data_IF_669321501694
#
_entry.id   IF_669321501694
#
_cell.length_a   1.000
_cell.length_b   1.000
_cell.length_c   1.000
_cell.angle_alpha   90.00
_cell.angle_beta   90.00
_cell.angle_gamma   90.00
#
_symmetry.space_group_name_H-M   'P 1'
#
loop_
_entity.id
_entity.type
_entity.pdbx_description
1 polymer ?
2 non-polymer ?
3 water ?
#
# COMPACT_ATOMS: atom_id res chain seq x y z
N UNK A 2 6.98 -14.65 31.60
CA UNK A 2 5.61 -14.27 31.32
C UNK A 2 5.36 -13.87 29.87
N UNK A 3 4.21 -14.26 29.36
CA UNK A 3 3.81 -13.79 28.04
C UNK A 3 3.48 -12.31 28.06
N UNK A 4 4.33 -11.54 27.36
CA UNK A 4 4.02 -10.12 27.28
C UNK A 4 3.11 -9.77 26.13
N UNK A 5 3.18 -10.51 25.03
CA UNK A 5 2.34 -10.26 23.87
C UNK A 5 2.28 -11.55 23.04
N UNK A 6 1.14 -11.68 22.37
CA UNK A 6 0.87 -12.90 21.63
C UNK A 6 -0.21 -12.65 20.59
N UNK A 7 0.08 -13.18 19.41
CA UNK A 7 -0.92 -13.16 18.34
C UNK A 7 -0.59 -14.35 17.42
N UNK A 8 -1.66 -14.83 16.79
CA UNK A 8 -1.50 -16.04 15.99
C UNK A 8 -2.62 -16.00 14.96
N UNK A 9 -2.41 -16.67 13.83
CA UNK A 9 -3.45 -16.78 12.84
C UNK A 9 -2.98 -17.47 11.55
N UNK A 10 -3.52 -16.98 10.45
CA UNK A 10 -3.25 -17.55 9.13
C UNK A 10 -2.78 -16.48 8.16
N UNK A 11 -1.70 -16.81 7.46
CA UNK A 11 -1.12 -15.90 6.49
C UNK A 11 -1.21 -16.50 5.08
N UNK A 12 -1.13 -15.63 4.10
CA UNK A 12 -1.01 -16.01 2.70
C UNK A 12 -2.24 -16.79 2.24
N UNK A 13 -3.40 -16.36 2.73
CA UNK A 13 -4.65 -16.95 2.23
C UNK A 13 -5.06 -16.25 0.96
N UNK A 14 -4.91 -16.97 -0.17
CA UNK A 14 -5.29 -16.45 -1.46
C UNK A 14 -6.79 -16.64 -1.70
N UNK A 15 -7.46 -15.62 -2.17
CA UNK A 15 -8.88 -15.62 -2.43
C UNK A 15 -9.21 -14.98 -3.77
N UNK A 16 -10.05 -15.69 -4.53
CA UNK A 16 -10.65 -15.16 -5.73
C UNK A 16 -12.16 -15.10 -5.51
N UNK A 17 -12.78 -14.03 -5.94
CA UNK A 17 -14.24 -13.95 -6.04
C UNK A 17 -14.66 -13.37 -7.38
N UNK A 18 -15.68 -14.01 -7.97
CA UNK A 18 -16.30 -13.51 -9.18
C UNK A 18 -17.74 -13.03 -8.89
N UNK A 19 -18.07 -11.93 -9.51
CA UNK A 19 -19.40 -11.35 -9.55
C UNK A 19 -19.92 -11.40 -10.99
N UNK A 20 -21.10 -11.98 -11.16
CA UNK A 20 -21.70 -12.21 -12.46
C UNK A 20 -23.06 -11.51 -12.61
N UNK A 21 -23.12 -10.62 -13.58
CA UNK A 21 -24.34 -9.90 -13.90
C UNK A 21 -25.14 -10.66 -14.94
N UNK A 22 -26.16 -11.36 -14.49
CA UNK A 22 -27.17 -12.07 -15.25
C UNK A 22 -27.62 -11.24 -16.45
N UNK A 23 -28.09 -10.06 -16.07
CA UNK A 23 -28.61 -9.04 -16.96
C UNK A 23 -27.66 -8.73 -18.11
N UNK A 24 -26.46 -8.26 -17.75
CA UNK A 24 -25.54 -7.79 -18.79
C UNK A 24 -24.65 -8.93 -19.29
N UNK A 25 -24.40 -9.94 -18.48
CA UNK A 25 -23.49 -11.02 -18.84
C UNK A 25 -22.05 -10.67 -18.46
N UNK A 26 -21.87 -9.45 -18.01
CA UNK A 26 -20.59 -8.95 -17.54
C UNK A 26 -20.18 -9.60 -16.22
N UNK A 27 -18.91 -10.02 -16.21
CA UNK A 27 -18.33 -10.62 -15.01
C UNK A 27 -17.22 -9.72 -14.48
N UNK A 28 -17.06 -9.73 -13.17
CA UNK A 28 -16.04 -8.91 -12.51
C UNK A 28 -15.32 -9.75 -11.47
N UNK A 29 -13.99 -9.70 -11.49
CA UNK A 29 -13.27 -10.58 -10.58
C UNK A 29 -12.42 -9.74 -9.60
N UNK A 30 -12.21 -10.38 -8.48
CA UNK A 30 -11.44 -9.89 -7.34
C UNK A 30 -10.47 -10.96 -6.88
N UNK A 31 -9.21 -10.55 -6.69
CA UNK A 31 -8.27 -11.49 -6.12
C UNK A 31 -7.47 -10.76 -5.04
N UNK A 32 -7.35 -11.41 -3.91
CA UNK A 32 -6.59 -10.83 -2.81
C UNK A 32 -5.79 -11.89 -2.10
N UNK A 33 -4.87 -11.48 -1.23
CA UNK A 33 -4.15 -12.31 -0.32
C UNK A 33 -4.40 -11.74 1.09
N UNK A 34 -4.81 -12.62 1.98
CA UNK A 34 -5.28 -12.23 3.30
C UNK A 34 -4.45 -12.84 4.40
N UNK A 35 -4.17 -12.00 5.41
CA UNK A 35 -3.52 -12.36 6.66
C UNK A 35 -4.51 -11.95 7.79
N UNK A 36 -4.74 -12.86 8.73
CA UNK A 36 -5.57 -12.55 9.90
C UNK A 36 -4.81 -13.08 11.11
N UNK A 37 -4.53 -12.19 12.06
CA UNK A 37 -3.91 -12.50 13.31
C UNK A 37 -4.80 -12.06 14.49
N UNK A 38 -4.95 -12.99 15.41
CA UNK A 38 -5.82 -12.76 16.56
C UNK A 38 -5.05 -12.59 17.86
N UNK A 39 -5.61 -11.73 18.71
CA UNK A 39 -5.16 -11.56 20.07
C UNK A 39 -6.30 -11.81 21.09
N UNK A 40 -5.95 -12.34 22.24
CA UNK A 40 -6.93 -12.47 23.31
C UNK A 40 -6.42 -13.13 24.57
N UNK A 41 -7.40 -13.73 25.28
CA UNK A 41 -7.03 -14.50 26.44
C UNK A 41 -6.57 -15.89 25.99
N UNK A 42 -5.38 -15.92 25.39
CA UNK A 42 -4.86 -17.17 24.86
C UNK A 42 -3.50 -17.58 25.37
N UNK A 43 -3.01 -16.88 26.39
CA UNK A 43 -1.68 -17.18 26.94
C UNK A 43 -1.52 -18.61 27.40
N UNK A 44 -2.60 -19.28 27.85
CA UNK A 44 -2.41 -20.65 28.37
C UNK A 44 -2.12 -21.68 27.28
N UNK A 45 -2.42 -21.34 26.02
CA UNK A 45 -1.99 -22.23 24.95
C UNK A 45 -0.47 -22.28 24.88
N UNK A 46 0.18 -21.16 25.20
CA UNK A 46 1.63 -21.06 25.27
C UNK A 46 2.21 -21.65 26.53
N UNK A 47 1.60 -21.34 27.68
CA UNK A 47 2.22 -21.72 28.95
C UNK A 47 1.77 -23.07 29.52
N UNK A 48 0.53 -23.46 29.27
CA UNK A 48 -0.06 -24.66 29.85
C UNK A 48 -0.41 -25.74 28.85
N UNK A 49 -0.14 -25.56 27.56
CA UNK A 49 -0.55 -26.53 26.54
C UNK A 49 -2.06 -26.64 26.53
N UNK A 50 -2.69 -25.49 26.77
CA UNK A 50 -4.15 -25.51 26.74
C UNK A 50 -4.65 -25.06 25.36
N UNK A 51 -5.03 -26.04 24.51
CA UNK A 51 -5.48 -25.71 23.16
C UNK A 51 -6.93 -25.32 23.11
N UNK A 52 -7.63 -25.38 24.26
CA UNK A 52 -9.05 -25.06 24.25
C UNK A 52 -9.39 -23.62 23.89
N UNK A 53 -8.44 -22.74 24.21
CA UNK A 53 -8.53 -21.33 23.88
C UNK A 53 -8.16 -21.05 22.42
N UNK A 54 -7.64 -22.06 21.71
CA UNK A 54 -7.26 -21.83 20.32
C UNK A 54 -8.36 -22.12 19.29
N UNK A 55 -8.74 -21.08 18.60
CA UNK A 55 -9.46 -21.09 17.34
C UNK A 55 -8.40 -21.53 16.30
N UNK A 56 -8.49 -22.75 15.79
CA UNK A 56 -7.46 -23.28 14.90
C UNK A 56 -7.24 -22.34 13.72
N UNK A 57 -5.96 -22.19 13.35
CA UNK A 57 -5.73 -21.32 12.18
C UNK A 57 -6.40 -21.93 10.94
N UNK A 58 -6.51 -23.26 10.88
CA UNK A 58 -7.30 -23.85 9.81
C UNK A 58 -8.73 -23.32 9.80
N UNK A 59 -9.35 -23.16 10.98
CA UNK A 59 -10.70 -22.58 11.01
C UNK A 59 -10.74 -21.12 10.61
N UNK A 60 -9.62 -20.40 10.86
CA UNK A 60 -9.54 -19.01 10.46
C UNK A 60 -9.61 -18.93 8.95
N UNK A 61 -8.84 -19.82 8.33
CA UNK A 61 -8.86 -19.89 6.86
C UNK A 61 -10.27 -20.14 6.34
N UNK A 62 -10.96 -21.12 6.91
CA UNK A 62 -12.35 -21.42 6.53
C UNK A 62 -13.24 -20.19 6.63
N UNK A 63 -13.04 -19.48 7.77
CA UNK A 63 -13.84 -18.29 8.01
C UNK A 63 -13.63 -17.23 6.95
N UNK A 64 -12.36 -17.13 6.47
CA UNK A 64 -12.12 -16.14 5.42
C UNK A 64 -12.94 -16.46 4.18
N UNK A 65 -12.94 -17.72 3.76
CA UNK A 65 -13.72 -18.08 2.57
C UNK A 65 -15.22 -17.90 2.74
N UNK A 66 -15.72 -18.32 3.90
CA UNK A 66 -17.16 -18.18 4.16
C UNK A 66 -17.59 -16.74 4.18
N UNK A 67 -16.78 -15.87 4.84
CA UNK A 67 -17.10 -14.45 4.87
C UNK A 67 -17.10 -13.84 3.49
N UNK A 68 -16.11 -14.24 2.66
CA UNK A 68 -16.10 -13.75 1.30
C UNK A 68 -17.30 -14.22 0.49
N UNK A 69 -17.78 -15.41 0.84
CA UNK A 69 -18.96 -15.94 0.12
C UNK A 69 -20.21 -15.11 0.43
N UNK A 70 -20.32 -14.67 1.69
CA UNK A 70 -21.51 -14.00 2.19
C UNK A 70 -21.46 -12.48 2.23
N UNK A 71 -20.37 -11.82 1.87
CA UNK A 71 -20.26 -10.38 1.93
C UNK A 71 -19.51 -9.83 0.71
N UNK A 72 -19.66 -8.54 0.53
CA UNK A 72 -18.84 -7.92 -0.53
C UNK A 72 -17.37 -8.00 -0.11
N UNK A 73 -16.51 -8.11 -1.14
CA UNK A 73 -15.09 -8.19 -0.84
C UNK A 73 -14.43 -6.86 -1.21
N UNK A 74 -15.24 -5.94 -1.69
CA UNK A 74 -14.78 -4.62 -2.07
C UNK A 74 -15.66 -3.56 -1.44
N UNK A 75 -15.15 -2.41 -1.03
CA UNK A 75 -13.72 -2.08 -1.00
C UNK A 75 -13.04 -2.90 0.09
N UNK A 76 -11.74 -3.14 -0.02
CA UNK A 76 -11.05 -3.99 0.95
C UNK A 76 -11.15 -3.46 2.38
N UNK A 77 -11.31 -2.14 2.52
CA UNK A 77 -11.47 -1.55 3.85
C UNK A 77 -12.75 -2.07 4.52
N UNK A 78 -13.83 -2.24 3.75
CA UNK A 78 -15.07 -2.81 4.26
C UNK A 78 -14.96 -4.28 4.58
N UNK A 79 -14.45 -5.05 3.61
CA UNK A 79 -14.29 -6.49 3.86
C UNK A 79 -13.40 -6.78 5.02
N UNK A 80 -12.29 -6.03 5.20
CA UNK A 80 -11.44 -6.30 6.35
C UNK A 80 -12.17 -6.00 7.68
N UNK A 81 -12.96 -4.94 7.66
CA UNK A 81 -13.67 -4.56 8.90
C UNK A 81 -14.68 -5.65 9.22
N UNK A 82 -15.38 -6.15 8.20
CA UNK A 82 -16.35 -7.23 8.47
C UNK A 82 -15.74 -8.49 9.00
N UNK A 83 -14.62 -8.92 8.38
CA UNK A 83 -13.88 -10.05 8.87
C UNK A 83 -13.33 -9.87 10.26
N UNK A 84 -12.76 -8.70 10.57
CA UNK A 84 -12.19 -8.63 11.92
C UNK A 84 -13.28 -8.56 13.00
N UNK A 85 -14.34 -7.85 12.68
CA UNK A 85 -15.44 -7.73 13.64
C UNK A 85 -16.00 -9.11 13.96
N UNK A 86 -16.14 -9.96 12.93
CA UNK A 86 -16.59 -11.33 13.17
C UNK A 86 -15.85 -12.02 14.31
N UNK A 87 -14.52 -12.02 14.29
CA UNK A 87 -13.75 -12.77 15.25
C UNK A 87 -13.97 -12.28 16.68
N UNK A 88 -14.10 -10.96 16.83
CA UNK A 88 -14.19 -10.46 18.20
C UNK A 88 -15.62 -10.57 18.73
N UNK A 89 -16.59 -10.54 17.84
CA UNK A 89 -17.97 -10.73 18.29
C UNK A 89 -18.22 -12.21 18.55
N UNK A 90 -17.66 -13.06 17.69
CA UNK A 90 -17.94 -14.49 17.74
C UNK A 90 -17.30 -15.13 18.95
N UNK A 91 -16.05 -14.78 19.26
CA UNK A 91 -15.37 -15.50 20.33
C UNK A 91 -15.20 -14.59 21.54
N UNK A 92 -15.70 -15.02 22.68
CA UNK A 92 -15.71 -14.15 23.86
C UNK A 92 -14.33 -13.81 24.36
N UNK A 93 -13.36 -14.70 24.19
CA UNK A 93 -12.01 -14.55 24.68
C UNK A 93 -11.05 -13.88 23.68
N UNK A 94 -11.49 -13.61 22.47
CA UNK A 94 -10.73 -12.95 21.42
C UNK A 94 -11.11 -11.48 21.43
N UNK A 95 -10.11 -10.63 21.69
CA UNK A 95 -10.43 -9.22 21.82
C UNK A 95 -9.85 -8.31 20.77
N UNK A 96 -8.97 -8.82 19.91
CA UNK A 96 -8.46 -8.02 18.80
C UNK A 96 -8.24 -8.91 17.56
N UNK A 97 -8.57 -8.32 16.44
CA UNK A 97 -8.32 -9.01 15.17
C UNK A 97 -7.52 -8.04 14.30
N UNK A 98 -6.50 -8.58 13.67
CA UNK A 98 -5.66 -7.79 12.77
C UNK A 98 -5.77 -8.40 11.37
N UNK A 99 -6.29 -7.63 10.43
CA UNK A 99 -6.51 -8.17 9.09
C UNK A 99 -5.65 -7.40 8.09
N UNK A 100 -4.79 -8.11 7.37
CA UNK A 100 -4.07 -7.43 6.29
C UNK A 100 -4.53 -8.01 4.95
N UNK A 101 -4.79 -7.13 4.02
CA UNK A 101 -5.23 -7.57 2.70
C UNK A 101 -4.40 -6.90 1.63
N UNK A 102 -3.95 -7.71 0.69
CA UNK A 102 -3.33 -7.23 -0.54
C UNK A 102 -4.29 -7.48 -1.70
N UNK A 103 -4.67 -6.46 -2.40
CA UNK A 103 -5.56 -6.53 -3.55
C UNK A 103 -4.72 -6.53 -4.83
N UNK A 104 -4.92 -7.57 -5.64
CA UNK A 104 -4.15 -7.79 -6.86
C UNK A 104 -4.89 -7.25 -8.07
N UNK A 105 -4.20 -6.67 -9.06
CA UNK A 105 -4.90 -6.08 -10.20
C UNK A 105 -5.37 -7.11 -11.21
N UNK A 106 -6.65 -7.05 -11.51
CA UNK A 106 -7.26 -7.74 -12.65
C UNK A 106 -8.09 -6.72 -13.42
N UNK A 107 -7.41 -6.14 -14.41
CA UNK A 107 -8.03 -5.04 -15.16
C UNK A 107 -8.77 -5.59 -16.37
N UNK A 108 -9.99 -5.12 -16.59
CA UNK A 108 -10.75 -5.66 -17.74
C UNK A 108 -10.01 -5.41 -19.05
N UNK A 109 -9.92 -6.42 -19.90
CA UNK A 109 -9.31 -6.17 -21.20
C UNK A 109 -10.22 -5.38 -22.14
N UNK A 110 -9.63 -4.52 -22.94
CA UNK A 110 -10.37 -3.90 -24.05
C UNK A 110 -9.88 -4.58 -25.33
N UNK A 111 -10.82 -5.18 -26.06
CA UNK A 111 -10.54 -5.86 -27.31
C UNK A 111 -11.24 -5.10 -28.44
N UNK A 112 -10.52 -4.61 -29.43
CA UNK A 112 -11.21 -3.83 -30.46
C UNK A 112 -11.94 -2.63 -29.87
N UNK A 113 -11.30 -1.92 -28.95
CA UNK A 113 -11.88 -0.76 -28.31
C UNK A 113 -13.05 -1.06 -27.40
N UNK A 114 -13.54 -2.29 -27.37
CA UNK A 114 -14.66 -2.68 -26.49
C UNK A 114 -14.17 -3.43 -25.26
N UNK A 115 -14.58 -3.01 -24.07
CA UNK A 115 -14.28 -3.81 -22.87
C UNK A 115 -14.88 -5.20 -22.94
N UNK A 116 -14.05 -6.22 -22.67
CA UNK A 116 -14.53 -7.60 -22.69
C UNK A 116 -15.29 -7.94 -21.41
N UNK A 117 -16.39 -8.68 -21.52
CA UNK A 117 -17.21 -9.07 -20.38
C UNK A 117 -16.63 -10.01 -19.34
N UNK A 118 -15.64 -10.82 -19.63
CA UNK A 118 -15.04 -11.78 -18.74
C UNK A 118 -13.55 -12.06 -19.00
N UNK A 119 -12.78 -11.18 -19.60
CA UNK A 119 -11.34 -11.38 -19.71
C UNK A 119 -10.56 -10.20 -19.10
N UNK A 120 -9.51 -10.55 -18.36
CA UNK A 120 -8.74 -9.62 -17.56
C UNK A 120 -7.23 -9.77 -17.73
N UNK A 121 -6.55 -8.69 -17.40
CA UNK A 121 -5.10 -8.65 -17.47
C UNK A 121 -4.53 -8.04 -16.19
N UNK A 122 -3.42 -8.64 -15.77
CA UNK A 122 -2.69 -8.09 -14.62
C UNK A 122 -1.84 -6.97 -15.22
N UNK A 123 -2.41 -5.76 -15.20
CA UNK A 123 -1.77 -4.73 -16.01
C UNK A 123 -0.54 -4.14 -15.31
N UNK A 124 -0.34 -4.35 -14.04
CA UNK A 124 0.80 -3.98 -13.24
C UNK A 124 0.94 -4.75 -11.94
N UNK A 125 2.10 -4.76 -11.29
CA UNK A 125 2.35 -5.41 -10.00
C UNK A 125 2.05 -4.44 -8.86
N UNK A 126 1.52 -3.26 -9.22
CA UNK A 126 1.11 -2.35 -8.13
C UNK A 126 -0.02 -2.98 -7.33
N UNK A 127 0.01 -2.79 -6.03
CA UNK A 127 -1.01 -3.31 -5.11
C UNK A 127 -1.76 -2.18 -4.43
N UNK A 128 -2.99 -2.49 -4.05
CA UNK A 128 -3.80 -1.74 -3.12
C UNK A 128 -3.95 -2.57 -1.85
N UNK A 129 -3.60 -1.98 -0.70
CA UNK A 129 -3.54 -2.73 0.52
C UNK A 129 -4.43 -2.10 1.61
N UNK A 130 -4.78 -2.92 2.59
CA UNK A 130 -5.38 -2.39 3.82
C UNK A 130 -4.81 -3.14 5.00
N UNK A 131 -4.67 -2.40 6.09
CA UNK A 131 -4.41 -3.01 7.37
C UNK A 131 -5.60 -2.63 8.27
N UNK A 132 -6.32 -3.58 8.86
CA UNK A 132 -7.51 -3.21 9.63
C UNK A 132 -7.27 -3.77 11.01
N UNK A 133 -7.33 -2.95 12.07
CA UNK A 133 -7.18 -3.48 13.40
C UNK A 133 -8.53 -3.32 14.10
N UNK A 134 -9.12 -4.43 14.53
CA UNK A 134 -10.42 -4.43 15.20
C UNK A 134 -10.18 -4.82 16.64
N UNK A 135 -10.50 -3.85 17.51
CA UNK A 135 -10.18 -4.03 18.91
C UNK A 135 -11.45 -3.80 19.76
N UNK A 136 -11.79 -4.81 20.53
CA UNK A 136 -12.95 -4.80 21.42
C UNK A 136 -12.89 -3.53 22.27
N UNK A 137 -13.94 -2.72 22.18
CA UNK A 137 -14.13 -1.52 22.94
C UNK A 137 -13.32 -0.33 22.51
N UNK A 138 -12.60 -0.41 21.39
CA UNK A 138 -11.79 0.66 20.85
C UNK A 138 -11.96 0.87 19.35
N UNK A 139 -12.95 0.22 18.76
CA UNK A 139 -13.37 0.49 17.41
C UNK A 139 -12.47 -0.22 16.39
N UNK A 140 -12.38 0.45 15.25
CA UNK A 140 -11.75 -0.07 14.05
C UNK A 140 -10.83 1.02 13.48
N UNK A 141 -9.55 0.64 13.41
CA UNK A 141 -8.48 1.45 12.88
C UNK A 141 -8.06 0.87 11.52
N UNK A 142 -8.10 1.74 10.53
CA UNK A 142 -7.78 1.36 9.16
C UNK A 142 -6.66 2.25 8.58
N UNK A 143 -5.65 1.54 8.10
CA UNK A 143 -4.60 2.09 7.26
C UNK A 143 -4.69 1.52 5.83
N UNK A 144 -4.85 2.39 4.89
CA UNK A 144 -4.98 2.10 3.46
C UNK A 144 -3.69 2.48 2.76
N UNK A 145 -3.33 1.73 1.73
CA UNK A 145 -2.08 2.09 1.06
C UNK A 145 -2.06 1.63 -0.39
N UNK A 146 -1.14 2.22 -1.13
CA UNK A 146 -0.74 1.72 -2.45
C UNK A 146 0.76 1.46 -2.34
N UNK A 147 1.21 0.45 -3.07
CA UNK A 147 2.59 0.00 -3.05
C UNK A 147 2.97 -0.57 -4.40
N UNK A 148 4.26 -0.59 -4.69
CA UNK A 148 4.68 -1.14 -5.98
C UNK A 148 4.39 -0.32 -7.18
N UNK A 149 4.20 0.99 -6.99
CA UNK A 149 4.01 1.89 -8.11
C UNK A 149 5.37 2.44 -8.54
N UNK A 150 5.89 1.95 -9.65
CA UNK A 150 7.27 2.30 -10.04
C UNK A 150 7.28 3.34 -11.14
N UNK A 151 8.01 4.43 -10.89
CA UNK A 151 8.02 5.59 -11.75
C UNK A 151 9.46 6.09 -11.97
N UNK A 152 9.60 6.85 -13.04
CA UNK A 152 10.86 7.49 -13.40
C UNK A 152 10.60 8.79 -14.14
N UNK A 153 11.37 9.82 -13.79
CA UNK A 153 11.43 11.01 -14.63
C UNK A 153 12.89 11.23 -15.04
N UNK A 154 13.06 11.66 -16.28
CA UNK A 154 14.39 11.67 -16.89
C UNK A 154 15.07 13.02 -16.76
N UNK A 155 14.30 14.02 -16.32
CA UNK A 155 14.88 15.33 -16.00
C UNK A 155 14.04 16.01 -14.94
N UNK A 156 14.30 17.27 -14.59
CA UNK A 156 13.52 18.02 -13.61
C UNK A 156 13.55 17.36 -12.24
N UNK A 157 14.74 16.91 -11.93
CA UNK A 157 15.11 16.57 -10.58
C UNK A 157 16.48 17.20 -10.33
N UNK A 158 16.62 17.76 -9.15
CA UNK A 158 17.81 18.41 -8.64
C UNK A 158 18.17 17.93 -7.25
N UNK A 159 19.44 18.11 -6.92
CA UNK A 159 19.95 17.88 -5.58
C UNK A 159 21.28 18.63 -5.39
N UNK A 160 21.13 19.81 -4.80
CA UNK A 160 22.27 20.66 -4.45
C UNK A 160 22.03 21.30 -3.09
N UNK A 161 23.02 21.92 -2.45
CA UNK A 161 22.81 22.58 -1.18
C UNK A 161 22.84 21.71 0.05
N UNK A 162 23.23 20.43 -0.07
CA UNK A 162 23.29 19.52 1.04
C UNK A 162 24.57 19.74 1.85
N UNK A 163 24.65 19.20 3.04
CA UNK A 163 25.82 19.30 3.90
C UNK A 163 27.07 18.70 3.24
N UNK A 164 28.18 19.42 3.37
CA UNK A 164 29.44 18.99 2.78
C UNK A 164 30.48 19.05 3.88
N UNK A 165 31.10 17.92 4.14
CA UNK A 165 32.17 17.69 5.09
C UNK A 165 33.15 16.64 4.57
N UNK A 166 33.96 16.10 5.45
CA UNK A 166 35.03 15.24 4.97
C UNK A 166 34.54 13.84 4.62
N UNK A 167 33.24 13.59 4.72
CA UNK A 167 32.70 12.29 4.33
C UNK A 167 31.98 12.39 2.99
N UNK A 168 31.96 13.61 2.44
CA UNK A 168 31.15 13.88 1.27
C UNK A 168 31.98 13.76 -0.01
N UNK A 169 31.50 13.00 -0.97
CA UNK A 169 32.09 13.01 -2.31
C UNK A 169 31.10 13.36 -3.38
N UNK A 170 29.79 13.29 -3.15
CA UNK A 170 28.74 13.60 -4.09
C UNK A 170 28.77 15.02 -4.60
N UNK A 171 28.70 15.14 -5.93
CA UNK A 171 28.63 16.44 -6.58
C UNK A 171 27.20 16.94 -6.65
N UNK A 172 27.08 18.26 -6.43
CA UNK A 172 25.81 18.92 -6.62
C UNK A 172 25.38 18.80 -8.07
N UNK A 173 24.06 18.70 -8.26
CA UNK A 173 23.55 18.61 -9.60
C UNK A 173 22.26 19.39 -9.72
N UNK A 174 21.99 19.91 -10.91
CA UNK A 174 20.80 20.63 -11.26
C UNK A 174 20.02 19.89 -12.32
N UNK A 175 20.41 18.63 -12.59
CA UNK A 175 19.62 17.86 -13.56
C UNK A 175 19.98 16.38 -13.41
N UNK A 176 19.03 15.58 -12.92
CA UNK A 176 19.31 14.16 -12.74
C UNK A 176 18.02 13.37 -13.01
N UNK A 177 18.24 12.08 -13.10
CA UNK A 177 17.14 11.14 -13.17
C UNK A 177 16.61 10.88 -11.76
N UNK A 178 15.30 10.72 -11.63
CA UNK A 178 14.72 10.37 -10.35
C UNK A 178 13.77 9.19 -10.60
N UNK A 179 14.07 8.13 -9.90
CA UNK A 179 13.20 6.95 -10.01
C UNK A 179 12.89 6.37 -8.64
N UNK A 180 11.66 5.92 -8.43
CA UNK A 180 11.29 5.36 -7.15
C UNK A 180 10.15 4.32 -7.29
N UNK A 181 9.97 3.58 -6.21
CA UNK A 181 8.83 2.69 -6.02
C UNK A 181 7.99 3.29 -4.88
N UNK A 182 6.81 3.74 -5.23
CA UNK A 182 5.99 4.44 -4.24
C UNK A 182 5.27 3.50 -3.29
N UNK A 183 5.47 3.76 -2.00
CA UNK A 183 4.72 3.19 -0.89
C UNK A 183 4.05 4.39 -0.17
N UNK A 184 2.74 4.47 -0.25
CA UNK A 184 2.01 5.58 0.38
C UNK A 184 0.87 4.98 1.24
N UNK A 185 0.77 5.41 2.48
CA UNK A 185 -0.25 4.96 3.43
C UNK A 185 -1.06 6.15 3.94
N UNK A 186 -2.38 6.03 3.98
CA UNK A 186 -3.23 7.07 4.59
C UNK A 186 -3.96 6.38 5.74
N UNK A 187 -3.95 6.98 6.92
CA UNK A 187 -4.53 6.44 8.12
C UNK A 187 -5.86 7.13 8.43
N UNK A 188 -6.93 6.35 8.51
CA UNK A 188 -8.24 6.95 8.72
C UNK A 188 -8.46 7.30 10.19
N UNK A 189 -9.30 8.32 10.44
CA UNK A 189 -9.75 8.50 11.83
C UNK A 189 -10.38 7.23 12.34
N UNK A 190 -10.24 6.96 13.63
CA UNK A 190 -10.85 5.80 14.26
C UNK A 190 -12.34 5.74 13.94
N UNK A 191 -12.85 4.55 13.62
CA UNK A 191 -14.27 4.34 13.44
C UNK A 191 -14.84 3.60 14.65
N UNK A 192 -16.08 3.94 15.03
CA UNK A 192 -16.64 3.32 16.21
C UNK A 192 -17.04 1.86 16.00
N UNK A 193 -17.27 1.47 14.74
CA UNK A 193 -17.64 0.09 14.46
C UNK A 193 -18.12 -0.07 13.05
N UNK A 194 -18.76 -1.20 12.73
CA UNK A 194 -19.12 -1.49 11.36
C UNK A 194 -20.10 -0.52 10.74
N UNK A 195 -21.11 -0.07 11.49
CA UNK A 195 -22.04 0.90 10.93
C UNK A 195 -21.30 2.13 10.44
N UNK A 196 -20.36 2.58 11.27
CA UNK A 196 -19.68 3.81 10.85
C UNK A 196 -18.85 3.54 9.59
N UNK A 197 -18.15 2.42 9.59
CA UNK A 197 -17.39 2.10 8.36
C UNK A 197 -18.31 2.00 7.16
N UNK A 198 -19.44 1.29 7.29
CA UNK A 198 -20.37 1.25 6.17
C UNK A 198 -20.89 2.61 5.74
N UNK A 199 -20.99 3.57 6.66
CA UNK A 199 -21.52 4.85 6.20
C UNK A 199 -20.51 5.59 5.34
N UNK A 200 -19.23 5.23 5.39
CA UNK A 200 -18.22 5.98 4.65
C UNK A 200 -17.72 5.22 3.42
N UNK A 201 -18.37 4.12 3.06
CA UNK A 201 -17.87 3.23 2.03
C UNK A 201 -17.48 3.91 0.73
N UNK A 202 -18.22 4.84 0.15
CA UNK A 202 -17.82 5.50 -1.10
C UNK A 202 -16.49 6.24 -1.00
N UNK A 203 -16.12 6.71 0.18
CA UNK A 203 -14.88 7.46 0.35
C UNK A 203 -13.66 6.58 0.17
N UNK A 204 -13.80 5.27 0.30
CA UNK A 204 -12.55 4.49 0.31
C UNK A 204 -11.93 4.42 -1.08
N UNK A 205 -12.72 4.08 -2.08
CA UNK A 205 -12.21 3.99 -3.45
C UNK A 205 -11.83 5.37 -3.98
N UNK A 206 -12.61 6.39 -3.62
CA UNK A 206 -12.35 7.75 -4.05
C UNK A 206 -11.02 8.29 -3.54
N UNK A 207 -10.77 7.96 -2.28
CA UNK A 207 -9.53 8.43 -1.66
C UNK A 207 -8.34 7.67 -2.22
N UNK A 208 -8.48 6.34 -2.45
CA UNK A 208 -7.38 5.60 -3.08
C UNK A 208 -7.02 6.25 -4.41
N UNK A 209 -8.06 6.55 -5.18
CA UNK A 209 -7.92 7.19 -6.48
C UNK A 209 -7.22 8.54 -6.40
N UNK A 210 -7.57 9.31 -5.38
CA UNK A 210 -7.01 10.64 -5.19
C UNK A 210 -5.54 10.59 -4.81
N UNK A 211 -5.23 9.69 -3.88
CA UNK A 211 -3.88 9.48 -3.45
C UNK A 211 -3.01 9.06 -4.65
N UNK A 212 -3.56 8.22 -5.52
CA UNK A 212 -2.83 7.79 -6.71
C UNK A 212 -2.58 8.96 -7.65
N UNK A 213 -3.64 9.69 -7.93
CA UNK A 213 -3.57 10.81 -8.89
C UNK A 213 -2.59 11.89 -8.43
N UNK A 214 -2.69 12.27 -7.16
CA UNK A 214 -1.85 13.30 -6.61
C UNK A 214 -0.38 12.89 -6.66
N UNK A 215 -0.14 11.63 -6.36
CA UNK A 215 1.19 11.03 -6.33
C UNK A 215 1.81 11.14 -7.72
N UNK A 216 1.01 10.72 -8.68
CA UNK A 216 1.46 10.75 -10.07
C UNK A 216 1.69 12.16 -10.57
N UNK A 217 0.69 13.03 -10.36
CA UNK A 217 0.84 14.37 -10.95
C UNK A 217 1.94 15.18 -10.27
N UNK A 218 2.07 15.04 -8.94
CA UNK A 218 3.12 15.78 -8.25
C UNK A 218 4.51 15.31 -8.64
N UNK A 219 4.69 14.01 -8.78
CA UNK A 219 5.98 13.47 -9.22
C UNK A 219 6.31 14.03 -10.59
N UNK A 220 5.34 14.01 -11.49
CA UNK A 220 5.61 14.43 -12.85
C UNK A 220 5.83 15.94 -12.96
N UNK A 221 5.15 16.75 -12.17
CA UNK A 221 5.17 18.21 -12.36
C UNK A 221 6.16 18.93 -11.47
N UNK A 222 6.50 18.34 -10.34
CA UNK A 222 7.43 19.02 -9.43
C UNK A 222 8.85 19.02 -9.96
N UNK A 223 9.41 20.22 -10.03
CA UNK A 223 10.82 20.35 -10.32
C UNK A 223 11.55 20.13 -8.99
N UNK A 224 11.77 18.87 -8.73
CA UNK A 224 12.06 18.39 -7.40
C UNK A 224 13.39 18.84 -6.85
N UNK A 225 13.36 19.43 -5.65
CA UNK A 225 14.52 19.88 -4.92
C UNK A 225 15.25 18.76 -4.19
N UNK A 226 14.46 17.72 -3.93
CA UNK A 226 14.92 16.50 -3.32
C UNK A 226 13.72 15.53 -3.15
N UNK A 227 14.02 14.30 -2.75
CA UNK A 227 12.89 13.36 -2.55
C UNK A 227 12.02 13.86 -1.39
N UNK A 228 12.67 14.31 -0.34
CA UNK A 228 12.05 14.92 0.84
C UNK A 228 10.98 15.94 0.49
N UNK A 229 11.25 16.97 -0.26
CA UNK A 229 10.49 18.11 -0.66
C UNK A 229 9.34 17.64 -1.52
N UNK A 230 9.63 16.70 -2.43
CA UNK A 230 8.57 16.32 -3.33
C UNK A 230 7.49 15.50 -2.63
N UNK A 231 7.92 14.62 -1.76
CA UNK A 231 6.97 13.76 -1.08
C UNK A 231 6.13 14.53 -0.07
N UNK A 232 6.72 15.56 0.54
CA UNK A 232 5.95 16.43 1.43
C UNK A 232 4.79 17.04 0.64
N UNK A 233 5.00 17.52 -0.58
CA UNK A 233 3.98 18.08 -1.43
C UNK A 233 2.83 17.12 -1.71
N UNK A 234 3.14 15.86 -1.93
CA UNK A 234 2.09 14.89 -2.16
C UNK A 234 1.22 14.68 -0.92
N UNK A 235 1.87 14.49 0.22
CA UNK A 235 1.18 14.22 1.48
C UNK A 235 0.26 15.39 1.83
N UNK A 236 0.77 16.62 1.64
CA UNK A 236 -0.04 17.79 1.99
C UNK A 236 -1.34 17.83 1.20
N UNK A 237 -1.30 17.58 -0.10
CA UNK A 237 -2.49 17.62 -0.95
C UNK A 237 -3.53 16.59 -0.54
N UNK A 238 -3.05 15.38 -0.25
CA UNK A 238 -4.00 14.33 0.07
C UNK A 238 -4.77 14.71 1.32
N UNK A 239 -4.06 15.20 2.32
CA UNK A 239 -4.69 15.62 3.56
C UNK A 239 -5.72 16.73 3.34
N UNK A 240 -5.42 17.58 2.37
CA UNK A 240 -6.29 18.70 2.04
C UNK A 240 -7.57 18.22 1.34
N UNK A 241 -7.50 17.05 0.71
CA UNK A 241 -8.65 16.61 -0.08
C UNK A 241 -9.49 15.57 0.65
N UNK A 242 -9.08 15.03 1.79
CA UNK A 242 -9.91 14.07 2.52
C UNK A 242 -9.78 14.28 4.02
N UNK A 243 -10.85 14.80 4.62
CA UNK A 243 -10.80 15.23 6.01
C UNK A 243 -10.82 14.09 7.00
N UNK A 244 -11.39 12.94 6.64
CA UNK A 244 -11.34 11.76 7.48
C UNK A 244 -9.96 11.10 7.61
N UNK A 245 -8.94 11.53 6.89
CA UNK A 245 -7.55 11.12 7.02
C UNK A 245 -6.83 11.92 8.11
N UNK A 246 -6.19 11.23 9.03
CA UNK A 246 -5.43 11.84 10.10
C UNK A 246 -3.95 12.01 9.71
N UNK A 247 -3.37 11.03 9.04
CA UNK A 247 -1.99 11.08 8.63
C UNK A 247 -1.78 10.41 7.27
N UNK A 248 -0.70 10.88 6.64
CA UNK A 248 -0.25 10.27 5.40
C UNK A 248 1.21 9.95 5.58
N UNK A 249 1.61 8.74 5.21
CA UNK A 249 3.01 8.39 5.32
C UNK A 249 3.54 7.97 3.95
N UNK A 250 4.75 8.40 3.63
CA UNK A 250 5.37 7.94 2.39
C UNK A 250 6.72 7.32 2.69
N UNK A 251 7.01 6.26 1.94
CA UNK A 251 8.30 5.60 2.01
C UNK A 251 8.80 5.43 0.56
N UNK A 252 9.87 6.12 0.19
CA UNK A 252 10.33 6.24 -1.18
C UNK A 252 11.82 5.92 -1.28
N UNK A 253 12.17 4.83 -1.95
CA UNK A 253 13.59 4.64 -2.27
C UNK A 253 14.01 5.59 -3.37
N UNK A 254 15.31 5.89 -3.38
CA UNK A 254 15.90 6.63 -4.50
C UNK A 254 16.71 5.60 -5.29
N UNK A 255 16.22 5.19 -6.45
CA UNK A 255 16.88 4.12 -7.23
C UNK A 255 17.83 4.82 -8.21
N UNK A 256 19.10 4.77 -7.89
CA UNK A 256 20.08 5.59 -8.61
C UNK A 256 20.40 5.09 -10.01
N UNK A 257 20.52 6.04 -10.91
CA UNK A 257 21.00 5.86 -12.27
C UNK A 257 22.30 6.68 -12.42
N UNK A 258 23.42 6.00 -12.55
CA UNK A 258 24.72 6.68 -12.59
C UNK A 258 25.16 7.02 -14.01
N UNK A 259 25.73 8.20 -14.20
CA UNK A 259 26.39 8.54 -15.45
C UNK A 259 27.56 7.58 -15.69
N UNK A 260 27.93 7.44 -16.96
CA UNK A 260 29.05 6.63 -17.32
C UNK A 260 30.07 7.44 -18.17
N UNK A 261 31.27 7.53 -17.64
CA UNK A 261 32.30 8.31 -18.31
C UNK A 261 32.97 7.43 -19.37
N UNK A 262 32.82 7.85 -20.62
CA UNK A 262 33.29 7.11 -21.79
C UNK A 262 34.40 7.89 -22.49
N UNK A 263 34.84 8.95 -21.82
CA UNK A 263 35.88 9.81 -22.42
C UNK A 263 37.19 9.04 -22.63
N UNK A 264 37.46 8.02 -21.83
CA UNK A 264 38.62 7.17 -22.01
C UNK A 264 38.62 6.49 -23.37
N UNK A 265 37.47 6.41 -24.05
CA UNK A 265 37.33 5.76 -25.34
C UNK A 265 37.07 6.77 -26.45
N UNK A 266 38.15 7.09 -27.18
CA UNK A 266 37.98 7.97 -28.33
C UNK A 266 37.35 9.31 -27.96
N UNK A 267 37.60 9.80 -26.75
CA UNK A 267 37.08 11.08 -26.27
C UNK A 267 35.58 11.17 -26.24
N UNK A 268 34.90 10.01 -26.25
CA UNK A 268 33.45 9.94 -26.25
C UNK A 268 32.86 10.75 -25.08
N UNK A 269 31.88 11.59 -25.35
CA UNK A 269 31.27 12.48 -24.37
C UNK A 269 29.90 12.02 -23.89
N UNK A 270 29.84 11.54 -22.66
CA UNK A 270 28.63 10.92 -22.14
C UNK A 270 28.31 11.39 -20.74
N UNK A 271 28.85 12.55 -20.35
CA UNK A 271 28.57 13.07 -19.02
C UNK A 271 27.93 14.44 -19.11
N UNK A 272 27.39 14.86 -17.97
CA UNK A 272 26.72 16.14 -17.89
C UNK A 272 25.68 16.36 -18.98
N UNK A 273 25.81 17.47 -19.72
CA UNK A 273 24.78 17.71 -20.73
C UNK A 273 24.85 16.75 -21.90
N UNK A 274 25.91 15.94 -22.00
CA UNK A 274 26.02 14.98 -23.10
C UNK A 274 25.62 13.57 -22.63
N UNK A 275 25.15 13.46 -21.39
CA UNK A 275 24.81 12.19 -20.77
C UNK A 275 23.63 11.54 -21.48
N UNK A 276 23.84 10.37 -22.09
CA UNK A 276 22.78 9.69 -22.80
C UNK A 276 22.58 8.23 -22.34
N UNK A 277 23.67 7.56 -22.07
CA UNK A 277 23.67 6.19 -21.56
C UNK A 277 24.05 6.18 -20.09
N UNK A 278 23.22 5.55 -19.29
CA UNK A 278 23.39 5.47 -17.84
C UNK A 278 23.39 4.03 -17.33
N UNK A 279 23.99 3.78 -16.19
CA UNK A 279 23.98 2.48 -15.56
C UNK A 279 23.01 2.49 -14.37
N UNK A 280 21.86 1.84 -14.54
CA UNK A 280 20.96 1.70 -13.38
C UNK A 280 21.64 0.92 -12.30
N UNK A 281 21.53 1.32 -11.02
CA UNK A 281 22.20 0.68 -9.92
C UNK A 281 21.18 -0.15 -9.14
N UNK A 282 21.50 -1.41 -8.94
CA UNK A 282 20.58 -2.28 -8.19
C UNK A 282 20.61 -1.99 -6.69
N UNK A 283 21.77 -1.63 -6.17
CA UNK A 283 22.01 -1.27 -4.76
C UNK A 283 23.30 -0.48 -4.65
N UNK A 284 23.55 0.26 -3.59
CA UNK A 284 22.57 0.55 -2.52
C UNK A 284 21.54 1.54 -3.00
N UNK A 285 20.55 1.91 -2.18
CA UNK A 285 19.60 2.90 -2.57
C UNK A 285 19.31 3.90 -1.41
N UNK A 286 19.02 5.14 -1.75
CA UNK A 286 18.55 6.08 -0.74
C UNK A 286 17.18 5.58 -0.28
N UNK A 287 16.81 5.87 0.95
CA UNK A 287 15.49 5.56 1.49
C UNK A 287 15.04 6.78 2.33
N UNK A 288 13.93 7.33 1.92
CA UNK A 288 13.39 8.56 2.51
C UNK A 288 11.97 8.32 2.99
N UNK A 289 11.71 8.63 4.26
CA UNK A 289 10.38 8.41 4.84
C UNK A 289 9.83 9.71 5.44
N UNK A 290 8.53 9.91 5.39
CA UNK A 290 7.85 11.03 5.99
C UNK A 290 6.48 10.62 6.53
N UNK A 291 6.10 11.05 7.70
CA UNK A 291 4.71 10.98 8.16
C UNK A 291 4.20 12.40 8.38
N UNK A 292 3.18 12.77 7.66
CA UNK A 292 2.61 14.11 7.66
C UNK A 292 1.23 14.05 8.29
N UNK A 293 1.00 14.97 9.22
CA UNK A 293 -0.29 15.02 9.89
C UNK A 293 -0.83 16.43 9.86
N UNK A 294 -1.94 16.58 10.57
CA UNK A 294 -2.63 17.87 10.58
C UNK A 294 -2.09 18.80 11.66
N UNK A 295 -1.94 20.06 11.27
CA UNK A 295 -1.54 21.17 12.09
C UNK A 295 -2.72 21.67 12.96
#
# INVERSE_FOLDING_TARGET
XAVKAARYGKDNVRVYKVHKDEKTGVQTVYEMTVCVLLEGEIETSYTKADNSVIVATDSIKNTIYITAKQNPVTPPELFGSILGTHFIEKYNHIHAAHVNIVCHRWTRMDIDGKPHPHSFIRDSEEKRNVQVDVVEGKGIDIKSSLSGLTVLKSTNSQFWGFLRDEYTTLKETWDRILSTDVDATWQWKNFSGLQEVRSHVPKFDATWATAREVTLKTFAEDNSASVQATMYKMAEQILARQQLIETVEYSLPNKHYFEIDLSWHKGLQNTGKNAEVFAPQSDPNGLIKCTVGRSSLKSKL
#
